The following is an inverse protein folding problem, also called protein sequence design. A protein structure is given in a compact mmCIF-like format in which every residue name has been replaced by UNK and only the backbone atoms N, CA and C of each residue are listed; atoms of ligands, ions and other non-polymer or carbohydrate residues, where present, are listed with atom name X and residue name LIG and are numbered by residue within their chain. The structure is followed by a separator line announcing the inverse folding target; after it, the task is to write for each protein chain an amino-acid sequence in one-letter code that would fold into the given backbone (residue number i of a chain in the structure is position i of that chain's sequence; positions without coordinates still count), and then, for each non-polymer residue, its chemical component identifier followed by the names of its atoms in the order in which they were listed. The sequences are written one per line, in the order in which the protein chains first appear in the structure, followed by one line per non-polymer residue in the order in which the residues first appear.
data_IF_582679484236
#
_entry.id   IF_582679484236
#
_cell.length_a   1.000
_cell.length_b   1.000
_cell.length_c   1.000
_cell.angle_alpha   90.00
_cell.angle_beta   90.00
_cell.angle_gamma   90.00
#
_symmetry.space_group_name_H-M   'P 1'
#
loop_
_entity.id
_entity.type
_entity.pdbx_description
1 polymer ?
#
# COMPACT_ATOMS: atom_id res chain seq x y z
N UNK A 1 -18.61 -11.29 -11.60
CA UNK A 1 -17.11 -11.06 -11.55
C UNK A 1 -16.74 -12.22 -10.98
N UNK A 2 -15.46 -12.01 -10.87
CA UNK A 2 -14.30 -13.01 -10.12
C UNK A 2 -14.04 -12.94 -8.72
N UNK A 3 -15.20 -12.15 -8.02
CA UNK A 3 -14.86 -12.33 -6.41
C UNK A 3 -15.34 -13.48 -5.92
N UNK A 4 -16.74 -14.24 -6.44
CA UNK A 4 -17.14 -15.29 -6.23
C UNK A 4 -16.23 -16.55 -6.48
N UNK A 5 -15.48 -16.40 -7.57
CA UNK A 5 -15.14 -17.43 -7.59
C UNK A 5 -13.33 -17.38 -7.05
N UNK A 6 -12.88 -16.06 -6.93
CA UNK A 6 -11.86 -16.14 -5.93
C UNK A 6 -11.87 -16.31 -4.40
N UNK A 7 -13.44 -16.30 -4.37
CA UNK A 7 -13.49 -16.30 -2.96
C UNK A 7 -13.45 -18.04 -2.31
N UNK A 8 -14.26 -18.47 -3.59
CA UNK A 8 -14.57 -20.15 -3.51
C UNK A 8 -13.05 -21.08 -3.74
N UNK A 9 -11.90 -20.22 -4.28
CA UNK A 9 -10.84 -20.90 -4.54
C UNK A 9 -10.04 -20.60 -3.35
N UNK A 10 -10.54 -20.03 -2.11
CA UNK A 10 -10.24 -19.77 -1.09
C UNK A 10 -9.31 -18.34 -0.37
N UNK A 11 -9.80 -17.81 -1.49
CA UNK A 11 -9.15 -16.34 -1.02
C UNK A 11 -9.97 -15.31 -0.17
N UNK A 12 -9.65 -14.74 1.10
CA UNK A 12 -10.53 -14.21 2.44
C UNK A 12 -10.61 -12.87 2.42
N UNK A 13 -8.89 -12.53 2.40
CA UNK A 13 -9.40 -11.00 2.30
C UNK A 13 -8.99 -10.34 0.65
N UNK A 14 -9.05 -8.81 0.59
CA UNK A 14 -8.60 -7.91 -0.66
C UNK A 14 -8.03 -6.60 -0.14
N UNK A 15 -7.26 -6.39 -0.79
CA UNK A 15 -7.09 -4.70 -1.35
C UNK A 15 -7.29 -3.95 -2.50
N UNK A 16 -7.78 -2.93 -2.53
CA UNK A 16 -8.53 -2.04 -3.60
C UNK A 16 -7.62 -1.17 -3.53
N UNK A 17 -7.16 -0.88 -4.74
CA UNK A 17 -6.79 0.75 -4.82
C UNK A 17 -7.63 1.47 -5.50
N UNK A 18 -7.89 3.04 -4.73
CA UNK A 18 -8.83 3.88 -5.67
C UNK A 18 -8.61 5.20 -4.51
N UNK A 19 -7.60 6.28 -5.49
CA UNK A 19 -7.02 7.72 -5.23
C UNK A 19 -8.15 8.36 -5.15
N UNK A 20 -9.50 8.49 -5.53
CA UNK A 20 -10.24 9.49 -5.26
C UNK A 20 -11.88 9.08 -5.73
N UNK A 21 -12.52 9.67 -4.89
CA UNK A 21 -14.21 9.18 -4.99
C UNK A 21 -14.62 10.01 -5.82
N UNK A 22 -13.89 10.86 -6.72
CA UNK A 22 -14.49 12.00 -7.64
C UNK A 22 -14.19 11.41 -9.07
N UNK A 23 -15.10 11.44 -10.01
CA UNK A 23 -14.51 10.57 -11.49
C UNK A 23 -13.82 11.22 -11.95
N UNK A 24 -13.56 12.53 -12.44
CA UNK A 24 -13.33 13.77 -13.03
C UNK A 24 -11.63 13.24 -12.20
N UNK A 25 -11.28 13.79 -11.04
CA UNK A 25 -10.17 13.54 -10.13
C UNK A 25 -9.82 11.73 -10.51
N UNK A 26 -10.53 10.39 -10.40
CA UNK A 26 -9.99 9.60 -10.28
C UNK A 26 -9.74 9.08 -11.83
N UNK A 27 -10.07 10.13 -12.95
CA UNK A 27 -9.59 9.40 -13.67
C UNK A 27 -8.34 10.47 -14.36
N UNK A 28 -8.31 11.59 -13.92
CA UNK A 28 -7.43 12.38 -13.64
C UNK A 28 -5.82 11.48 -13.18
N UNK A 29 -5.65 10.54 -12.35
CA UNK A 29 -5.10 9.79 -11.68
C UNK A 29 -4.58 8.83 -12.36
N UNK A 30 -5.87 8.00 -12.58
CA UNK A 30 -5.67 6.60 -12.79
C UNK A 30 -5.55 6.68 -14.51
N UNK A 31 -5.97 7.63 -15.25
CA UNK A 31 -6.01 7.77 -16.78
C UNK A 31 -6.95 7.00 -17.61
N UNK A 32 -7.64 6.73 -16.47
CA UNK A 32 -9.32 5.72 -16.96
C UNK A 32 -10.34 6.00 -16.51
N UNK A 33 -11.15 6.04 -16.93
CA UNK A 33 -12.87 6.28 -16.37
C UNK A 33 -13.17 4.97 -16.10
N UNK A 34 -13.23 4.73 -14.92
CA UNK A 34 -13.43 3.21 -14.24
C UNK A 34 -13.71 3.32 -13.00
N UNK A 35 -14.02 4.58 -12.21
CA UNK A 35 -14.33 4.41 -10.46
C UNK A 35 -15.82 3.63 -10.62
N UNK A 36 -17.04 3.88 -11.56
CA UNK A 36 -18.01 3.18 -11.40
C UNK A 36 -17.38 1.77 -11.42
N UNK A 37 -16.61 1.25 -12.16
CA UNK A 37 -16.07 -0.48 -11.51
C UNK A 37 -15.80 -0.86 -10.09
N UNK A 38 -14.59 0.33 -10.20
CA UNK A 38 -13.80 0.08 -8.44
C UNK A 38 -15.03 -0.63 -7.39
N UNK A 39 -16.17 1.09 -7.66
CA UNK A 39 -17.22 0.90 -6.30
C UNK A 39 -17.67 -0.57 -6.33
N UNK A 40 -18.21 -0.79 -7.81
CA UNK A 40 -19.07 -2.10 -8.34
C UNK A 40 -18.27 -3.37 -7.93
N UNK A 41 -16.74 -3.37 -7.85
CA UNK A 41 -15.94 -4.33 -7.48
C UNK A 41 -15.89 -4.41 -5.74
N UNK A 42 -15.80 -3.09 -5.25
CA UNK A 42 -15.95 -3.02 -3.72
C UNK A 42 -17.61 -3.67 -3.30
N UNK A 43 -18.19 -3.11 -3.61
CA UNK A 43 -19.93 -4.11 -3.29
C UNK A 43 -19.46 -5.71 -3.36
N UNK A 44 -19.07 -5.87 -4.99
CA UNK A 44 -19.11 -7.47 -4.84
C UNK A 44 -18.02 -8.06 -4.22
N UNK A 45 -17.28 -7.72 -3.34
CA UNK A 45 -16.57 -8.23 -2.66
C UNK A 45 -16.99 -8.43 -1.44
N UNK A 46 -17.84 -7.68 -0.92
CA UNK A 46 -18.59 -7.06 0.17
C UNK A 46 -19.76 -8.64 0.36
N UNK A 47 -20.21 -8.33 -0.84
CA UNK A 47 -21.17 -9.61 -1.07
C UNK A 47 -20.37 -10.78 -1.12
N UNK A 48 -19.51 -11.31 -1.60
CA UNK A 48 -18.76 -12.79 -1.59
C UNK A 48 -18.17 -12.83 -0.26
N UNK A 49 -18.75 -11.89 0.81
CA UNK A 49 -18.05 -12.03 2.17
C UNK A 49 -17.15 -12.41 2.43
N UNK A 50 -15.91 -11.23 1.40
CA UNK A 50 -14.30 -10.46 1.66
C UNK A 50 -14.44 -10.13 2.96
N UNK A 51 -13.16 -10.06 4.53
CA UNK A 51 -12.99 -9.80 5.59
C UNK A 51 -11.92 -9.96 6.16
N UNK A 52 -11.05 -8.83 6.22
CA UNK A 52 -11.49 -7.52 5.52
C UNK A 52 -11.64 -6.76 4.16
N UNK A 53 -12.08 -6.30 4.08
CA UNK A 53 -12.17 -5.37 2.33
C UNK A 53 -11.34 -4.28 2.61
N UNK A 54 -10.50 -4.17 1.97
CA UNK A 54 -9.75 -2.89 2.58
C UNK A 54 -9.25 -2.08 0.85
N UNK A 55 -9.28 -0.70 1.60
CA UNK A 55 -9.14 0.07 0.35
C UNK A 55 -8.07 1.17 0.55
N UNK A 56 -7.04 1.12 -0.17
CA UNK A 56 -5.59 1.99 -0.01
C UNK A 56 -5.82 2.93 -1.13
N UNK A 57 -5.60 4.15 -0.32
CA UNK A 57 -5.51 5.57 -0.77
C UNK A 57 -4.20 6.15 -0.64
N UNK A 58 -3.32 6.50 -2.03
CA UNK A 58 -2.50 7.65 -2.15
C UNK A 58 -2.75 8.86 -1.58
N UNK A 59 -2.47 9.51 0.01
CA UNK A 59 -3.19 11.24 -0.10
C UNK A 59 -1.75 11.98 -0.47
N UNK A 60 -2.02 12.74 -1.31
CA UNK A 60 -1.27 13.84 -2.37
C UNK A 60 -1.81 15.02 -1.94
N UNK A 61 -0.91 15.95 -0.95
CA UNK A 61 -1.38 17.14 -1.04
C UNK A 61 -1.77 18.11 -2.33
N UNK A 62 -2.87 18.84 -1.95
CA UNK A 62 -3.52 19.91 -2.98
C UNK A 62 -4.00 19.19 -4.33
N UNK A 63 -3.78 17.63 -3.93
CA UNK A 63 -5.04 17.11 -5.25
C UNK A 63 -5.57 16.04 -4.88
N UNK A 64 -6.00 15.03 -3.92
CA UNK A 64 -6.84 14.44 -3.23
C UNK A 64 -7.21 14.51 -1.78
N UNK A 65 -6.31 15.87 -1.16
CA UNK A 65 -6.27 15.77 0.24
C UNK A 65 -6.81 16.33 1.07
N UNK A 66 -8.18 16.55 0.53
CA UNK A 66 -9.55 17.43 0.72
C UNK A 66 -10.51 16.29 0.54
N UNK A 67 -10.45 15.37 0.31
CA UNK A 67 -11.05 13.76 0.27
C UNK A 67 -11.13 12.95 1.38
N UNK A 68 -9.92 13.40 2.39
CA UNK A 68 -9.43 12.39 3.10
C UNK A 68 -10.73 12.19 4.45
N UNK A 69 -11.65 13.14 4.78
CA UNK A 69 -12.93 12.91 5.30
C UNK A 69 -13.92 11.83 5.08
N UNK A 70 -14.17 11.80 3.27
CA UNK A 70 -15.45 11.55 2.92
C UNK A 70 -14.97 10.00 2.59
N UNK A 71 -13.15 9.83 2.32
CA UNK A 71 -12.66 8.64 2.67
C UNK A 71 -13.27 7.87 3.53
N UNK A 72 -12.69 8.37 4.67
CA UNK A 72 -12.93 7.70 6.11
C UNK A 72 -14.56 7.82 6.88
N UNK A 73 -15.10 8.64 6.13
CA UNK A 73 -16.64 8.30 6.19
C UNK A 73 -17.33 6.97 5.28
N UNK A 74 -16.45 6.43 4.01
CA UNK A 74 -17.19 5.50 2.81
C UNK A 74 -16.55 4.61 3.81
N UNK A 75 -15.49 4.41 4.05
CA UNK A 75 -14.83 3.11 4.39
C UNK A 75 -15.70 2.89 6.08
N UNK A 76 -16.44 3.43 6.64
CA UNK A 76 -16.81 3.56 8.05
C UNK A 76 -18.35 3.33 7.88
N UNK A 77 -18.79 4.16 7.09
CA UNK A 77 -20.44 3.90 6.14
C UNK A 77 -20.57 2.03 5.89
N UNK A 78 -19.64 1.69 4.99
CA UNK A 78 -19.48 0.21 4.19
C UNK A 78 -18.86 -0.88 4.94
N UNK A 79 -18.42 -1.00 5.88
CA UNK A 79 -17.41 -1.69 6.92
C UNK A 79 -16.04 -1.94 5.67
N UNK A 80 -15.85 -1.27 5.15
CA UNK A 80 -14.46 -1.49 4.41
C UNK A 80 -13.15 -0.73 5.19
N UNK A 81 -12.51 -1.28 5.37
CA UNK A 81 -10.88 -0.34 6.23
C UNK A 81 -10.12 0.09 4.94
N UNK A 82 -10.38 1.27 5.58
CA UNK A 82 -9.62 2.73 4.80
C UNK A 82 -8.25 2.55 5.38
N UNK A 83 -6.85 2.85 4.15
CA UNK A 83 -5.88 2.67 4.60
C UNK A 83 -5.13 3.99 3.61
N UNK A 84 -4.91 5.21 4.08
CA UNK A 84 -4.01 6.28 3.88
C UNK A 84 -2.68 5.93 3.50
N UNK A 85 -1.91 6.35 3.03
CA UNK A 85 -0.80 5.80 2.79
C UNK A 85 0.26 7.27 2.09
N UNK A 86 1.54 7.68 2.77
CA UNK A 86 2.41 9.15 2.62
C UNK A 86 2.46 8.39 0.75
N UNK A 87 2.80 9.99 0.46
CA UNK A 87 3.14 9.41 -1.27
C UNK A 87 4.67 9.37 -1.03
N UNK A 88 5.11 8.20 -1.51
CA UNK A 88 6.87 8.21 -1.67
C UNK A 88 7.11 8.41 -2.72
N UNK A 89 8.60 8.43 -3.26
CA UNK A 89 9.58 8.66 -4.42
C UNK A 89 9.73 7.10 -4.68
N UNK A 90 8.49 6.88 -5.74
CA UNK A 90 8.67 5.41 -6.36
C UNK A 90 7.68 6.25 -7.68
N UNK A 91 7.74 7.31 -8.48
CA UNK A 91 6.80 7.18 -9.09
C UNK A 91 7.80 7.12 -10.27
N UNK A 92 7.01 6.95 -11.37
CA UNK A 92 7.82 6.80 -12.34
C UNK A 92 8.40 8.55 -13.21
N UNK A 93 8.06 9.36 -12.75
CA UNK A 93 8.42 10.54 -13.67
C UNK A 93 9.58 11.09 -12.66
N UNK A 94 9.44 10.58 -11.20
CA UNK A 94 10.52 11.61 -10.34
C UNK A 94 10.37 12.72 -10.43
N UNK A 95 9.26 12.71 -10.14
CA UNK A 95 8.44 14.29 -9.78
C UNK A 95 8.15 14.32 -8.27
N UNK A 96 8.15 13.07 -7.44
CA UNK A 96 8.61 13.40 -5.90
C UNK A 96 8.76 14.29 -5.20
N UNK A 97 7.86 14.94 -4.51
CA UNK A 97 8.72 15.93 -3.63
C UNK A 97 8.14 15.95 -2.26
N UNK A 98 8.50 16.61 -1.23
CA UNK A 98 8.33 16.53 0.45
C UNK A 98 7.10 17.33 0.76
N UNK A 99 6.66 18.39 -0.01
CA UNK A 99 5.83 18.99 -0.02
C UNK A 99 4.16 18.30 -0.62
N UNK A 100 4.61 17.37 -1.60
CA UNK A 100 3.41 16.87 -2.16
C UNK A 100 3.14 15.50 -0.56
N UNK A 101 3.97 15.19 -0.18
CA UNK A 101 3.27 14.61 0.94
C UNK A 101 1.88 14.82 2.25
N UNK A 102 1.00 14.46 2.48
CA UNK A 102 0.43 14.60 3.88
C UNK A 102 0.45 13.75 4.74
N UNK A 103 1.24 14.26 6.13
CA UNK A 103 1.73 13.72 7.08
C UNK A 103 0.46 12.90 7.60
N UNK A 104 0.95 11.45 8.19
CA UNK A 104 -0.26 10.81 8.74
C UNK A 104 -0.61 11.50 9.89
N UNK A 105 0.08 12.29 10.84
CA UNK A 105 -0.65 12.96 11.68
C UNK A 105 -1.77 13.76 11.65
N UNK A 106 -1.53 14.18 10.26
CA UNK A 106 -2.52 15.32 10.12
C UNK A 106 -3.81 14.88 9.20
N UNK A 107 -3.50 13.71 9.08
CA UNK A 107 -4.50 13.07 8.06
C UNK A 107 -5.67 12.30 9.65
N UNK A 108 -5.09 11.89 10.47
CA UNK A 108 -5.60 11.52 11.78
C UNK A 108 -6.49 12.92 12.34
N UNK A 109 -5.74 14.08 12.36
CA UNK A 109 -6.30 15.09 13.11
C UNK A 109 -7.76 15.48 12.29
N UNK A 110 -7.71 15.18 10.94
CA UNK A 110 -8.55 15.53 10.24
C UNK A 110 -9.91 14.90 10.29
N UNK A 111 -9.52 13.60 10.01
CA UNK A 111 -10.42 12.45 10.47
C UNK A 111 -11.14 12.87 11.64
N UNK A 112 -10.12 12.78 12.64
CA UNK A 112 -10.75 12.63 14.19
C UNK A 112 -11.73 14.00 14.42
N UNK A 113 -11.44 14.82 13.72
CA UNK A 113 -12.42 15.99 13.89
C UNK A 113 -14.03 15.96 13.54
N UNK A 114 -14.28 15.04 12.65
CA UNK A 114 -15.85 14.70 12.38
C UNK A 114 -15.86 13.15 12.97
N UNK A 115 -15.22 12.45 12.51
CA UNK A 115 -15.00 10.66 13.60
C UNK A 115 -13.77 10.50 14.37
N UNK A 116 -14.35 10.49 15.80
CA UNK A 116 -13.19 10.80 17.19
C UNK A 116 -12.57 8.56 16.89
N UNK A 117 -11.48 9.34 16.64
CA UNK A 117 -10.68 8.00 16.88
C UNK A 117 -9.90 7.12 18.14
N UNK A 118 -9.94 6.25 18.25
CA UNK A 118 -8.46 5.88 19.53
C UNK A 118 -7.81 4.95 18.57
N UNK A 119 -6.14 5.27 18.79
CA UNK A 119 -5.39 4.78 18.27
C UNK A 119 -5.07 2.75 19.37
N UNK A 120 -4.64 2.10 17.76
CA UNK A 120 -4.42 0.64 18.00
C UNK A 120 -3.18 0.78 18.55
N UNK A 121 -3.06 -0.33 19.33
CA UNK A 121 -1.40 -0.22 19.60
C UNK A 121 -0.68 -1.03 18.78
N UNK A 122 0.53 -0.91 18.51
CA UNK A 122 1.47 -1.47 17.72
C UNK A 122 1.26 -2.87 17.00
N UNK A 123 1.80 -3.26 16.23
CA UNK A 123 2.02 -4.91 15.17
C UNK A 123 2.98 -4.58 14.25
N UNK A 124 2.69 -5.91 13.47
CA UNK A 124 3.66 -5.88 12.29
C UNK A 124 2.95 -5.39 11.13
N UNK A 125 2.48 -5.02 11.22
CA UNK A 125 1.23 -3.70 10.30
C UNK A 125 1.98 -2.91 9.79
N UNK A 126 2.15 -2.57 8.77
CA UNK A 126 3.12 -1.30 8.07
C UNK A 126 1.35 0.07 8.63
N UNK A 127 0.68 -0.52 8.89
CA UNK A 127 -0.73 0.73 9.16
C UNK A 127 -0.39 1.05 10.70
N UNK A 128 -0.25 2.15 11.29
CA UNK A 128 -0.65 2.38 12.40
C UNK A 128 -2.24 2.32 12.39
N UNK A 129 -3.02 1.31 13.12
CA UNK A 129 -4.38 1.47 13.23
C UNK A 129 -5.10 2.53 14.44
N UNK A 130 -5.96 2.63 13.28
CA UNK A 130 -7.01 3.50 14.51
C UNK A 130 -8.58 3.03 14.66
N UNK A 131 -9.13 3.16 15.58
CA UNK A 131 -10.76 2.87 15.73
C UNK A 131 -11.30 3.62 15.96
N UNK A 132 -12.98 3.63 15.12
CA UNK A 132 -13.31 4.69 15.35
C UNK A 132 -14.31 4.95 16.60
N UNK A 133 -14.40 5.64 17.40
CA UNK A 133 -15.39 5.30 19.04
C UNK A 133 -16.46 4.93 19.51
N UNK A 134 -17.46 5.22 18.14
CA UNK A 134 -18.57 4.54 18.11
C UNK A 134 -18.55 3.22 17.78
N UNK A 135 -17.23 2.79 17.61
CA UNK A 135 -17.23 0.90 17.41
C UNK A 135 -17.67 0.46 15.91
N UNK A 136 -17.55 1.75 14.78
CA UNK A 136 -18.05 1.13 13.49
C UNK A 136 -16.45 0.87 12.44
N UNK A 137 -15.91 -0.11 12.89
CA UNK A 137 -14.70 -0.49 11.99
C UNK A 137 -13.09 0.60 12.48
N UNK A 138 -12.65 0.50 11.60
CA UNK A 138 -11.20 0.89 11.88
C UNK A 138 -10.52 1.60 10.57
N UNK A 139 -9.96 2.71 10.51
CA UNK A 139 -9.00 3.02 9.28
C UNK A 139 -7.48 3.37 9.90
N UNK A 140 -6.50 3.27 8.84
CA UNK A 140 -5.06 2.81 8.95
C UNK A 140 -4.01 3.96 8.65
N UNK A 141 -3.01 4.24 8.65
CA UNK A 141 -2.05 5.28 7.98
C UNK A 141 -0.84 4.37 8.17
N UNK A 142 -0.58 4.74 7.01
CA UNK A 142 0.72 4.05 6.49
C UNK A 142 2.20 5.16 6.49
N UNK A 143 2.90 5.91 7.31
CA UNK A 143 3.24 7.26 7.62
C UNK A 143 4.82 6.56 6.43
N UNK A 144 4.76 6.21 5.70
CA UNK A 144 5.90 5.59 5.19
C UNK A 144 7.05 6.29 4.82
N UNK A 145 6.96 8.12 4.98
CA UNK A 145 7.72 8.83 4.51
C UNK A 145 8.24 9.79 6.37
N UNK A 146 7.21 10.11 6.83
CA UNK A 146 7.35 10.58 7.97
C UNK A 146 7.84 9.76 8.95
N UNK A 147 7.07 8.48 9.31
CA UNK A 147 7.49 7.62 10.59
C UNK A 147 7.68 6.29 9.42
N UNK A 148 9.35 6.33 9.09
CA UNK A 148 9.05 4.82 8.64
C UNK A 148 9.50 3.56 9.82
N UNK A 149 8.60 2.41 9.05
CA UNK A 149 8.58 1.16 10.03
C UNK A 149 9.83 0.10 9.51
N UNK A 150 10.68 0.40 9.02
CA UNK A 150 11.44 -0.08 8.21
C UNK A 150 12.75 -1.39 9.33
N UNK A 151 12.32 -0.53 10.27
CA UNK A 151 12.75 -1.93 11.65
C UNK A 151 11.89 -2.95 12.22
N UNK A 152 10.64 -3.39 11.82
CA UNK A 152 9.77 -4.07 12.03
C UNK A 152 9.68 -4.91 10.72
N UNK A 153 10.14 -4.30 9.43
CA UNK A 153 9.68 -4.98 8.19
C UNK A 153 10.38 -6.00 8.39
N UNK A 154 9.09 -7.30 7.56
CA UNK A 154 9.80 -8.52 7.61
C UNK A 154 9.18 -8.93 5.89
N UNK A 155 8.47 -7.89 5.17
CA UNK A 155 8.64 -7.92 3.94
C UNK A 155 9.80 -8.06 2.70
N UNK A 156 9.17 -9.03 1.90
CA UNK A 156 10.31 -9.40 0.48
C UNK A 156 9.52 -9.16 -0.80
N UNK A 157 9.80 -9.06 -1.30
CA UNK A 157 9.20 -9.29 -2.64
C UNK A 157 9.62 -10.11 -4.00
N UNK A 158 8.63 -10.37 -4.49
CA UNK A 158 8.98 -11.78 -5.75
C UNK A 158 8.31 -10.78 -7.07
N UNK A 159 9.30 -10.04 -8.38
CA UNK A 159 8.52 -8.97 -9.27
C UNK A 159 8.08 -10.57 -10.21
N UNK A 160 7.24 -9.69 -11.52
CA UNK A 160 6.56 -10.76 -12.54
C UNK A 160 7.57 -11.53 -13.17
N UNK A 161 9.29 -10.69 -13.33
CA UNK A 161 9.79 -11.19 -13.93
C UNK A 161 10.64 -12.36 -13.75
N UNK A 162 10.35 -12.65 -12.40
CA UNK A 162 10.94 -13.68 -11.45
C UNK A 162 12.57 -13.42 -10.19
N UNK A 163 12.41 -11.95 -10.65
CA UNK A 163 13.69 -11.26 -9.33
C UNK A 163 13.23 -11.19 -7.85
N UNK A 164 13.84 -11.51 -6.92
CA UNK A 164 13.57 -10.64 -5.88
C UNK A 164 14.84 -9.56 -5.45
N UNK A 165 13.23 -9.22 -4.48
CA UNK A 165 13.92 -7.54 -3.90
C UNK A 165 13.58 -7.79 -2.41
N UNK A 166 14.51 -6.97 -1.62
CA UNK A 166 14.53 -7.31 -0.43
C UNK A 166 13.86 -6.31 0.39
N UNK A 167 13.36 -5.07 -0.69
CA UNK A 167 13.19 -3.76 -0.03
C UNK A 167 12.49 -3.15 -1.53
N UNK A 168 11.38 -2.38 -1.30
CA UNK A 168 10.80 -1.86 -2.08
C UNK A 168 11.93 -0.47 -3.09
N UNK A 169 12.58 -0.27 -1.94
CA UNK A 169 13.41 1.09 -2.36
C UNK A 169 14.98 0.16 -2.32
N UNK A 170 15.17 -0.98 -2.63
CA UNK A 170 16.61 -1.38 -3.21
C UNK A 170 16.70 -1.30 -4.91
N UNK A 171 18.12 -1.11 -5.20
CA UNK A 171 18.97 -0.20 -6.44
C UNK A 171 18.93 -1.28 -7.05
N UNK A 172 19.10 -2.77 -6.28
CA UNK A 172 19.21 -4.09 -7.11
C UNK A 172 18.32 -5.06 -6.93
N UNK A 173 18.29 -6.46 -7.69
CA UNK A 173 17.47 -7.46 -7.79
C UNK A 173 18.00 -8.98 -7.76
N UNK A 174 17.81 -9.93 -6.67
CA UNK A 174 18.43 -11.16 -7.00
C UNK A 174 17.41 -11.95 -8.17
N UNK A 175 18.19 -12.81 -9.44
CA UNK A 175 17.87 -12.90 -10.29
C UNK A 175 17.38 -14.94 -9.68
N UNK A 176 16.24 -15.06 -9.35
CA UNK A 176 15.89 -16.08 -8.62
C UNK A 176 15.52 -17.22 -10.33
N UNK A 177 14.80 -16.65 -10.89
CA UNK A 177 14.80 -17.02 -12.46
C UNK A 177 15.73 -17.58 -13.08
N UNK A 178 16.65 -17.03 -12.52
CA UNK A 178 18.28 -17.48 -13.68
C UNK A 178 18.15 -19.02 -12.99
N UNK A 179 18.40 -18.90 -11.44
CA UNK A 179 19.11 -19.86 -10.79
C UNK A 179 18.03 -21.24 -11.16
N UNK A 180 16.38 -21.54 -11.11
CA UNK A 180 15.61 -22.29 -11.71
C UNK A 180 16.39 -22.69 -12.66
N UNK A 181 16.49 -21.84 -13.97
CA UNK A 181 16.67 -21.77 -15.41
C UNK A 181 17.61 -23.20 -15.65
N UNK A 182 18.50 -22.55 -14.84
CA UNK A 182 20.23 -23.61 -14.72
C UNK A 182 20.26 -24.60 -14.15
N UNK A 183 18.74 -25.24 -13.67
CA UNK A 183 18.80 -26.05 -13.34
C UNK A 183 19.13 -25.84 -11.57
N UNK A 184 19.41 -25.48 -11.09
CA UNK A 184 19.29 -25.07 -9.64
C UNK A 184 18.37 -25.74 -8.73
N UNK A 185 18.95 -25.91 -7.26
CA UNK A 185 17.93 -26.92 -6.55
C UNK A 185 17.52 -25.61 -5.31
N UNK A 186 16.71 -26.61 -4.65
CA UNK A 186 15.97 -25.63 -3.67
C UNK A 186 16.57 -25.25 -2.52
N UNK A 187 18.00 -25.95 -2.44
CA UNK A 187 19.33 -25.30 -1.27
C UNK A 187 19.61 -24.15 -2.49
N UNK A 188 20.08 -24.17 -3.55
CA UNK A 188 20.74 -23.00 -4.28
C UNK A 188 19.49 -21.89 -4.52
N UNK A 189 18.33 -22.08 -4.20
CA UNK A 189 17.31 -21.09 -4.38
C UNK A 189 17.28 -20.86 -2.62
N UNK A 190 17.44 -21.15 -1.60
CA UNK A 190 17.67 -21.26 -0.20
C UNK A 190 18.42 -20.16 -0.12
N UNK A 191 19.62 -20.78 -0.28
CA UNK A 191 20.99 -19.63 -0.14
C UNK A 191 20.74 -18.40 -1.20
N UNK A 192 20.09 -18.29 -2.22
CA UNK A 192 20.04 -16.79 -2.93
C UNK A 192 18.95 -15.81 -2.14
N UNK A 193 18.08 -16.43 -1.78
CA UNK A 193 16.91 -16.01 -0.88
C UNK A 193 17.77 -15.26 0.77
N UNK A 194 18.32 -16.13 1.22
CA UNK A 194 18.65 -15.61 2.81
C UNK A 194 20.27 -14.93 2.03
N UNK A 195 20.85 -14.73 1.28
CA UNK A 195 21.60 -13.72 0.77
C UNK A 195 20.90 -12.16 0.77
N UNK A 196 19.63 -12.32 -0.46
CA UNK A 196 19.50 -11.17 -0.77
C UNK A 196 18.33 -10.62 0.40
N UNK A 197 18.04 -11.55 1.62
CA UNK A 197 17.39 -10.64 2.84
C UNK A 197 18.91 -10.31 3.49
N UNK A 198 19.97 -11.36 3.69
CA UNK A 198 21.16 -10.60 4.59
C UNK A 198 21.79 -9.20 3.82
N UNK A 199 21.60 -8.96 2.87
CA UNK A 199 21.35 -7.54 2.24
C UNK A 199 20.80 -6.70 2.46
N UNK A 200 19.64 -6.66 3.68
CA UNK A 200 18.65 -5.80 3.22
C UNK A 200 19.26 -4.73 4.49
N UNK A 201 18.77 -3.52 3.82
CA UNK A 201 19.75 -2.36 4.62
C UNK A 201 18.70 -2.00 5.94
N UNK A 202 18.89 -1.52 7.09
CA UNK A 202 18.51 -1.00 8.24
C UNK A 202 17.29 -0.13 8.17
N UNK A 203 17.19 0.54 6.54
CA UNK A 203 15.79 1.42 6.29
C UNK A 203 16.49 2.14 4.98
N UNK A 204 15.15 2.84 4.59
CA UNK A 204 14.91 3.56 3.06
C UNK A 204 15.99 4.55 2.53
N UNK A 205 16.01 5.17 3.77
CA UNK A 205 16.74 6.61 3.72
C UNK A 205 16.28 7.85 3.42
N UNK A 206 14.79 7.58 2.74
CA UNK A 206 13.94 8.73 2.37
C UNK A 206 13.82 9.42 2.95
N UNK A 207 14.35 10.80 2.49
CA UNK A 207 14.69 12.22 3.38
C UNK A 207 16.02 12.52 4.14
N UNK A 208 16.63 11.30 3.88
CA UNK A 208 18.23 11.54 4.12
C UNK A 208 19.17 12.19 2.64
N UNK A 209 20.30 13.15 3.12
CA UNK A 209 20.96 13.50 2.04
C UNK A 209 21.58 12.03 1.77
N UNK A 210 22.01 11.18 1.98
CA UNK A 210 22.29 9.31 1.57
C UNK A 210 21.38 9.32 0.72
N UNK A 211 19.97 9.57 0.78
CA UNK A 211 19.34 8.54 -0.26
C UNK A 211 19.06 8.47 -1.41
N UNK A 212 19.08 7.88 -2.43
CA UNK A 212 19.42 7.35 -3.88
C UNK A 212 17.71 6.59 -4.03
N UNK A 213 17.19 7.42 -5.38
CA UNK A 213 15.73 7.08 -5.48
C UNK A 213 15.68 5.82 -6.95
N UNK A 214 15.12 4.56 -6.02
CA UNK A 214 15.42 3.39 -7.01
C UNK A 214 14.76 3.78 -8.65
N UNK A 215 15.75 3.61 -9.36
CA UNK A 215 15.41 3.01 -11.07
C UNK A 215 14.40 2.48 -11.22
N UNK A 216 13.54 1.76 -10.39
CA UNK A 216 12.08 1.32 -10.62
C UNK A 216 10.65 1.83 -10.39
N UNK A 217 9.65 2.00 -10.99
CA UNK A 217 8.92 2.55 -10.23
C UNK A 217 7.94 1.58 -9.97
N UNK A 218 6.68 2.15 -8.57
CA UNK A 218 6.59 1.14 -7.77
C UNK A 218 5.37 0.54 -8.69
N UNK A 219 4.46 0.36 -10.13
CA UNK A 219 4.05 -0.19 -10.76
C UNK A 219 4.99 -1.49 -11.75
N UNK A 220 6.39 -1.48 -12.10
CA UNK A 220 7.51 -2.12 -12.64
C UNK A 220 7.56 -3.40 -11.15
N UNK A 221 7.77 -3.14 -10.16
CA UNK A 221 8.09 -3.99 -8.93
C UNK A 221 7.23 -4.77 -8.55
N UNK A 222 5.60 -4.79 -9.11
CA UNK A 222 4.67 -5.93 -8.71
C UNK A 222 3.15 -4.86 -8.27
N UNK A 223 3.61 -3.19 -7.79
CA UNK A 223 2.26 -2.60 -7.22
C UNK A 223 1.75 -1.81 -7.97
#
# INVERSE_FOLDING_TARGET
GMAGDLRRAGLRRINISCDSLRPDRFEALTRRDALAAVLAGIDAALDAGFDPVKLNVVALQGVNDDEVVDFATFGRERGVEVRFIEYMPLDADHGWSRAAVVPGEELIARIGEVHPLRALGEGSDPASLYEYVDGRGRVGIIPSVTEPFCARCDRVRLTAEGSMRNCLFALGETDLRAVMRAGGTDDDLAASIERCVGDKWAGHQVGSVTFVQPPRSMSQIGG
#
